data_IF_099684338323
#
_entry.id   IF_099684338323
#
_cell.length_a   1.000
_cell.length_b   1.000
_cell.length_c   1.000
_cell.angle_alpha   90.00
_cell.angle_beta   90.00
_cell.angle_gamma   90.00
#
_symmetry.space_group_name_H-M   'P 1'
#
loop_
_entity.id
_entity.type
_entity.pdbx_description
1 polymer ?
2 non-polymer ?
3 non-polymer ?
4 water ?
#
# COMPACT_ATOMS: atom_id res chain seq x y z
N UNK A 16 21.86 -9.96 4.04
CA UNK A 16 20.35 -10.05 4.16
C UNK A 16 19.63 -9.52 2.93
N UNK A 17 20.23 -8.53 2.28
CA UNK A 17 19.57 -7.75 1.21
C UNK A 17 19.24 -8.51 -0.09
N UNK A 18 20.01 -9.54 -0.43
CA UNK A 18 19.86 -10.24 -1.72
C UNK A 18 19.74 -9.28 -2.93
N UNK A 19 20.85 -8.66 -3.27
CA UNK A 19 20.92 -7.68 -4.35
C UNK A 19 20.87 -8.27 -5.75
N UNK A 20 21.00 -9.60 -5.88
CA UNK A 20 21.08 -10.22 -7.19
C UNK A 20 19.73 -10.65 -7.76
N UNK A 21 18.65 -10.58 -6.96
CA UNK A 21 17.31 -10.86 -7.47
C UNK A 21 16.43 -9.64 -7.30
N UNK A 22 15.43 -9.51 -8.18
CA UNK A 22 14.49 -8.37 -8.14
C UNK A 22 13.55 -8.51 -6.94
N UNK A 23 13.22 -7.37 -6.33
CA UNK A 23 12.23 -7.30 -5.25
C UNK A 23 11.17 -6.25 -5.55
N UNK A 24 9.93 -6.55 -5.22
CA UNK A 24 8.82 -5.69 -5.64
C UNK A 24 8.98 -4.22 -5.15
N UNK A 25 9.37 -4.00 -3.90
CA UNK A 25 9.47 -2.64 -3.37
C UNK A 25 10.52 -1.83 -4.10
N UNK A 26 11.60 -2.51 -4.48
CA UNK A 26 12.72 -1.88 -5.15
C UNK A 26 12.41 -1.57 -6.63
N UNK A 27 11.69 -2.46 -7.30
CA UNK A 27 11.20 -2.15 -8.65
C UNK A 27 10.31 -0.91 -8.61
N UNK A 28 9.40 -0.86 -7.65
CA UNK A 28 8.48 0.28 -7.53
C UNK A 28 9.31 1.58 -7.34
N UNK A 29 10.29 1.53 -6.43
CA UNK A 29 11.10 2.70 -6.20
C UNK A 29 11.87 3.14 -7.46
N UNK A 30 12.47 2.18 -8.16
CA UNK A 30 13.15 2.45 -9.44
C UNK A 30 12.21 3.19 -10.38
N UNK A 31 11.02 2.63 -10.58
CA UNK A 31 10.09 3.20 -11.56
C UNK A 31 9.60 4.61 -11.17
N UNK A 32 9.37 4.89 -9.90
CA UNK A 32 8.88 6.21 -9.46
C UNK A 32 10.01 7.24 -9.24
N UNK A 33 11.25 6.86 -9.53
CA UNK A 33 12.38 7.82 -9.56
C UNK A 33 13.27 7.84 -8.33
N UNK A 34 13.12 6.87 -7.44
CA UNK A 34 13.99 6.78 -6.27
C UNK A 34 15.32 6.13 -6.60
N UNK A 35 16.14 5.96 -5.56
CA UNK A 35 17.50 5.39 -5.74
C UNK A 35 17.72 4.02 -5.06
N UNK A 36 16.72 3.52 -4.35
CA UNK A 36 16.90 2.36 -3.49
C UNK A 36 16.60 1.05 -4.26
N UNK A 37 17.47 0.72 -5.20
CA UNK A 37 17.27 -0.41 -6.10
C UNK A 37 18.65 -0.87 -6.59
N UNK A 38 18.68 -2.07 -7.18
CA UNK A 38 19.89 -2.69 -7.70
C UNK A 38 19.68 -3.05 -9.17
N UNK A 39 20.76 -3.38 -9.89
CA UNK A 39 20.60 -3.73 -11.30
C UNK A 39 19.49 -4.74 -11.62
N UNK A 40 19.33 -5.78 -10.80
CA UNK A 40 18.22 -6.75 -11.03
C UNK A 40 16.83 -6.08 -11.04
N UNK A 41 16.66 -5.06 -10.19
CA UNK A 41 15.38 -4.32 -10.13
C UNK A 41 15.17 -3.43 -11.36
N UNK A 42 16.21 -2.76 -11.80
CA UNK A 42 16.16 -1.99 -13.05
C UNK A 42 15.84 -2.88 -14.26
N UNK A 43 16.47 -4.05 -14.34
CA UNK A 43 16.24 -4.93 -15.49
C UNK A 43 14.78 -5.37 -15.53
N UNK A 44 14.24 -5.74 -14.36
CA UNK A 44 12.82 -6.09 -14.24
C UNK A 44 11.92 -4.92 -14.63
N UNK A 45 12.13 -3.74 -14.04
CA UNK A 45 11.29 -2.59 -14.35
C UNK A 45 11.33 -2.21 -15.82
N UNK A 46 12.53 -2.25 -16.41
CA UNK A 46 12.68 -1.92 -17.83
C UNK A 46 11.95 -2.96 -18.72
N UNK A 47 12.04 -4.23 -18.40
CA UNK A 47 11.32 -5.28 -19.15
C UNK A 47 9.81 -5.06 -19.03
N UNK A 48 9.34 -4.69 -17.83
CA UNK A 48 7.91 -4.49 -17.62
C UNK A 48 7.37 -3.26 -18.34
N UNK A 49 8.14 -2.17 -18.31
CA UNK A 49 7.75 -0.96 -19.04
C UNK A 49 7.71 -1.18 -20.58
N UNK A 50 8.54 -2.10 -21.09
CA UNK A 50 8.49 -2.45 -22.51
C UNK A 50 7.14 -3.09 -22.85
N UNK A 51 6.63 -3.92 -21.94
CA UNK A 51 5.31 -4.55 -22.12
C UNK A 51 4.16 -3.57 -21.90
N UNK A 52 4.32 -2.64 -20.95
CA UNK A 52 3.26 -1.71 -20.59
C UNK A 52 3.87 -0.34 -20.32
N UNK A 53 3.93 0.49 -21.37
CA UNK A 53 4.53 1.83 -21.22
C UNK A 53 3.97 2.69 -20.11
N UNK A 54 2.70 2.48 -19.75
CA UNK A 54 2.07 3.22 -18.66
C UNK A 54 2.50 2.81 -17.26
N UNK A 55 3.36 1.79 -17.13
CA UNK A 55 3.77 1.35 -15.78
C UNK A 55 4.12 2.52 -14.82
N UNK A 56 4.97 3.48 -15.25
CA UNK A 56 5.29 4.60 -14.32
C UNK A 56 4.10 5.48 -13.97
N UNK A 57 3.16 5.67 -14.91
CA UNK A 57 1.94 6.47 -14.64
C UNK A 57 1.12 5.74 -13.57
N UNK A 58 0.98 4.43 -13.73
CA UNK A 58 0.28 3.59 -12.74
C UNK A 58 0.92 3.66 -11.33
N UNK A 59 2.24 3.53 -11.27
CA UNK A 59 2.92 3.47 -9.98
C UNK A 59 2.90 4.86 -9.31
N UNK A 60 3.10 5.94 -10.07
CA UNK A 60 2.99 7.27 -9.53
C UNK A 60 1.54 7.57 -9.04
N UNK A 61 0.53 7.10 -9.79
CA UNK A 61 -0.84 7.33 -9.40
C UNK A 61 -1.19 6.60 -8.11
N UNK A 62 -0.63 5.42 -7.90
CA UNK A 62 -0.85 4.70 -6.65
C UNK A 62 -0.26 5.47 -5.46
N UNK A 63 0.94 6.02 -5.62
CA UNK A 63 1.55 6.81 -4.56
C UNK A 63 0.71 8.06 -4.29
N UNK A 64 0.27 8.77 -5.32
CA UNK A 64 -0.54 9.97 -5.17
C UNK A 64 -1.87 9.65 -4.45
N UNK A 65 -2.45 8.49 -4.77
CA UNK A 65 -3.67 8.02 -4.13
C UNK A 65 -3.43 7.84 -2.62
N UNK A 66 -2.32 7.21 -2.26
CA UNK A 66 -1.99 7.02 -0.85
C UNK A 66 -1.98 8.37 -0.13
N UNK A 67 -1.40 9.38 -0.78
CA UNK A 67 -1.34 10.72 -0.20
C UNK A 67 -2.76 11.27 0.04
N UNK A 68 -3.66 11.16 -0.94
CA UNK A 68 -5.00 11.70 -0.81
C UNK A 68 -5.82 10.88 0.23
N UNK A 69 -5.65 9.56 0.25
CA UNK A 69 -6.38 8.72 1.19
C UNK A 69 -5.97 9.01 2.64
N UNK A 70 -4.66 9.13 2.89
CA UNK A 70 -4.18 9.41 4.24
C UNK A 70 -4.59 10.82 4.68
N UNK A 71 -4.50 11.80 3.78
CA UNK A 71 -5.00 13.14 4.10
C UNK A 71 -6.50 13.15 4.47
N UNK A 72 -7.32 12.45 3.70
CA UNK A 72 -8.74 12.29 4.01
C UNK A 72 -8.93 11.70 5.41
N UNK A 73 -8.25 10.59 5.67
CA UNK A 73 -8.37 9.89 6.95
C UNK A 73 -7.98 10.80 8.14
N UNK A 74 -6.90 11.59 8.00
CA UNK A 74 -6.44 12.47 9.06
C UNK A 74 -7.36 13.67 9.17
N UNK A 75 -7.69 14.31 8.06
CA UNK A 75 -8.40 15.60 8.13
C UNK A 75 -9.90 15.43 8.29
N UNK A 76 -10.52 14.67 7.37
CA UNK A 76 -11.99 14.53 7.36
C UNK A 76 -12.46 13.55 8.41
N UNK A 77 -11.79 12.40 8.50
CA UNK A 77 -12.21 11.35 9.43
C UNK A 77 -11.66 11.47 10.88
N UNK A 78 -10.67 12.33 11.08
CA UNK A 78 -10.14 12.57 12.43
C UNK A 78 -9.28 11.45 12.99
N UNK A 79 -8.77 10.59 12.12
CA UNK A 79 -7.96 9.46 12.56
C UNK A 79 -6.55 9.92 12.94
N UNK A 80 -6.08 9.42 14.09
CA UNK A 80 -4.79 9.81 14.66
C UNK A 80 -3.84 8.64 14.86
N UNK A 81 -4.22 7.45 14.37
CA UNK A 81 -3.41 6.25 14.48
C UNK A 81 -3.49 5.46 13.20
N UNK A 82 -2.34 5.00 12.70
CA UNK A 82 -2.25 4.27 11.44
C UNK A 82 -1.36 3.05 11.60
N UNK A 83 -1.78 1.94 10.98
CA UNK A 83 -1.03 0.71 10.87
C UNK A 83 -0.87 0.41 9.37
N UNK A 84 0.36 0.55 8.87
CA UNK A 84 0.66 0.45 7.44
C UNK A 84 1.37 -0.85 7.15
N UNK A 85 0.70 -1.72 6.39
CA UNK A 85 1.17 -3.06 6.12
C UNK A 85 1.75 -3.11 4.70
N UNK A 86 3.05 -3.39 4.58
CA UNK A 86 3.71 -3.34 3.27
C UNK A 86 4.15 -1.92 2.90
N UNK A 87 4.89 -1.30 3.81
CA UNK A 87 5.30 0.10 3.67
C UNK A 87 6.16 0.41 2.41
N UNK A 88 7.04 -0.50 2.08
CA UNK A 88 7.92 -0.30 0.94
C UNK A 88 9.05 0.67 1.26
N UNK A 89 9.74 1.14 0.23
CA UNK A 89 10.87 2.06 0.37
C UNK A 89 10.36 3.43 0.83
N UNK A 90 10.93 4.01 1.90
CA UNK A 90 10.52 5.36 2.29
C UNK A 90 10.63 6.35 1.14
N UNK A 91 9.60 7.16 0.96
CA UNK A 91 9.52 8.14 -0.13
C UNK A 91 8.74 9.36 0.37
N UNK A 92 9.23 10.54 0.07
CA UNK A 92 8.69 11.77 0.63
C UNK A 92 7.50 12.27 -0.18
N UNK A 93 6.40 12.63 0.50
CA UNK A 93 6.15 12.51 1.93
C UNK A 93 5.73 11.10 2.34
N UNK A 94 6.26 10.66 3.47
CA UNK A 94 5.83 9.37 4.01
C UNK A 94 4.49 9.55 4.71
N UNK A 95 3.83 8.42 4.93
CA UNK A 95 2.49 8.40 5.53
C UNK A 95 2.47 9.24 6.81
N UNK A 96 3.43 9.02 7.72
CA UNK A 96 3.42 9.77 8.98
C UNK A 96 3.62 11.28 8.85
N UNK A 97 4.34 11.67 7.80
CA UNK A 97 4.61 13.09 7.58
C UNK A 97 3.31 13.78 7.17
N UNK A 98 2.49 13.09 6.38
CA UNK A 98 1.16 13.63 6.01
C UNK A 98 0.28 13.72 7.26
N UNK A 99 0.18 12.62 8.02
CA UNK A 99 -0.69 12.57 9.19
C UNK A 99 -0.25 13.61 10.23
N UNK A 100 1.04 13.68 10.49
CA UNK A 100 1.56 14.58 11.53
C UNK A 100 1.51 16.09 11.16
N UNK A 101 1.50 16.37 9.87
CA UNK A 101 1.27 17.74 9.41
C UNK A 101 -0.16 18.18 9.72
N UNK A 102 -1.09 17.23 9.74
CA UNK A 102 -2.49 17.54 10.07
C UNK A 102 -2.67 17.63 11.58
N UNK A 103 -2.09 16.67 12.30
CA UNK A 103 -2.23 16.55 13.74
C UNK A 103 -0.91 15.97 14.26
N UNK A 104 -0.05 16.82 14.86
CA UNK A 104 1.28 16.37 15.29
C UNK A 104 1.30 15.17 16.22
N UNK A 105 0.23 14.95 16.99
CA UNK A 105 0.18 13.84 17.92
C UNK A 105 -0.10 12.48 17.26
N UNK A 106 -0.29 12.47 15.94
CA UNK A 106 -0.57 11.21 15.24
C UNK A 106 0.55 10.16 15.44
N UNK A 107 0.11 8.91 15.42
CA UNK A 107 0.96 7.74 15.68
C UNK A 107 0.88 6.79 14.48
N UNK A 108 2.03 6.24 14.05
CA UNK A 108 2.08 5.35 12.88
C UNK A 108 3.03 4.20 13.15
N UNK A 109 2.56 3.00 12.88
CA UNK A 109 3.41 1.81 12.86
C UNK A 109 3.53 1.37 11.39
N UNK A 110 4.78 1.24 10.92
CA UNK A 110 5.08 0.75 9.59
C UNK A 110 5.57 -0.70 9.65
N UNK A 111 5.25 -1.48 8.62
CA UNK A 111 5.56 -2.90 8.60
C UNK A 111 5.99 -3.31 7.19
N UNK A 112 7.11 -4.01 7.06
CA UNK A 112 7.47 -4.63 5.78
C UNK A 112 8.29 -5.89 6.04
N UNK A 113 8.41 -6.74 5.01
CA UNK A 113 9.25 -7.92 5.12
C UNK A 113 10.50 -7.87 4.22
N UNK A 114 10.68 -6.84 3.41
CA UNK A 114 11.90 -6.71 2.60
C UNK A 114 13.01 -6.16 3.51
N UNK A 115 14.10 -6.93 3.73
CA UNK A 115 15.19 -6.44 4.58
C UNK A 115 15.76 -5.04 4.23
N UNK A 116 15.65 -4.56 2.99
CA UNK A 116 16.17 -3.22 2.66
C UNK A 116 15.40 -2.12 3.42
N UNK A 117 14.11 -2.35 3.71
CA UNK A 117 13.32 -1.32 4.40
C UNK A 117 13.91 -1.05 5.80
N UNK A 118 14.25 -2.11 6.52
CA UNK A 118 14.91 -1.96 7.83
C UNK A 118 16.15 -1.04 7.70
N UNK A 119 16.96 -1.24 6.66
CA UNK A 119 18.16 -0.41 6.50
C UNK A 119 17.86 1.07 6.29
N UNK A 120 16.66 1.37 5.82
CA UNK A 120 16.19 2.72 5.50
C UNK A 120 15.21 3.24 6.56
N UNK A 121 15.14 2.58 7.70
CA UNK A 121 14.06 2.88 8.65
C UNK A 121 14.25 4.18 9.45
N UNK A 122 15.43 4.80 9.47
CA UNK A 122 15.55 6.09 10.19
C UNK A 122 14.50 7.15 9.78
N UNK A 123 14.26 7.32 8.49
CA UNK A 123 13.25 8.28 8.01
C UNK A 123 11.84 7.98 8.45
N UNK A 124 11.52 6.69 8.60
CA UNK A 124 10.22 6.27 9.13
C UNK A 124 10.11 6.62 10.62
N UNK A 125 11.23 6.56 11.34
CA UNK A 125 11.27 6.77 12.77
C UNK A 125 11.37 8.26 13.18
N UNK A 126 11.61 9.15 12.22
CA UNK A 126 11.73 10.59 12.47
C UNK A 126 10.36 11.24 12.67
N UNK A 127 9.90 11.21 13.91
CA UNK A 127 8.57 11.65 14.33
C UNK A 127 8.62 13.07 14.88
N UNK A 128 7.49 13.79 14.78
CA UNK A 128 7.27 14.96 15.61
C UNK A 128 7.44 14.52 17.06
N UNK A 129 7.82 15.46 17.97
CA UNK A 129 7.88 15.12 19.39
C UNK A 129 6.52 14.76 20.02
N UNK A 130 5.45 15.37 19.51
CA UNK A 130 4.09 15.11 20.02
C UNK A 130 3.58 13.73 19.65
N UNK A 131 4.10 13.19 18.55
CA UNK A 131 3.61 11.94 17.97
C UNK A 131 4.55 10.78 18.22
N UNK A 132 4.26 9.64 17.59
CA UNK A 132 5.12 8.45 17.74
C UNK A 132 5.11 7.68 16.43
N UNK A 133 6.24 7.11 16.05
CA UNK A 133 6.30 6.15 14.96
C UNK A 133 7.20 4.96 15.34
N UNK A 134 6.96 3.85 14.68
CA UNK A 134 7.75 2.65 14.87
C UNK A 134 7.81 1.85 13.56
N UNK A 135 8.78 0.96 13.47
CA UNK A 135 8.95 0.08 12.33
C UNK A 135 9.10 -1.34 12.83
N UNK A 136 8.35 -2.25 12.20
CA UNK A 136 8.37 -3.67 12.53
C UNK A 136 8.67 -4.44 11.22
N UNK A 137 9.69 -5.28 11.22
CA UNK A 137 9.92 -6.21 10.13
C UNK A 137 9.11 -7.47 10.40
N UNK A 138 8.10 -7.72 9.55
CA UNK A 138 7.16 -8.84 9.75
C UNK A 138 6.44 -9.15 8.47
N UNK A 139 5.88 -10.36 8.42
CA UNK A 139 5.12 -10.87 7.28
C UNK A 139 3.64 -10.90 7.63
N UNK A 140 2.83 -10.29 6.76
CA UNK A 140 1.37 -10.21 6.99
C UNK A 140 0.70 -11.59 7.04
N UNK A 141 1.39 -12.63 6.57
CA UNK A 141 0.91 -14.00 6.74
C UNK A 141 0.83 -14.46 8.21
N UNK A 142 1.49 -13.74 9.11
CA UNK A 142 1.42 -14.01 10.54
C UNK A 142 0.94 -12.75 11.24
N UNK A 143 -0.37 -12.47 11.15
CA UNK A 143 -0.89 -11.31 11.91
C UNK A 143 -0.47 -11.15 13.39
N UNK A 144 -0.28 -12.23 14.16
CA UNK A 144 0.16 -12.11 15.58
C UNK A 144 1.52 -11.45 15.76
N UNK A 145 2.45 -11.79 14.87
CA UNK A 145 3.77 -11.14 14.86
C UNK A 145 3.70 -9.61 14.69
N UNK A 146 2.63 -9.12 14.05
CA UNK A 146 2.39 -7.72 13.90
C UNK A 146 1.64 -7.22 15.12
N UNK A 147 0.49 -7.83 15.42
CA UNK A 147 -0.44 -7.28 16.43
C UNK A 147 0.12 -7.33 17.88
N UNK A 148 0.96 -8.31 18.15
CA UNK A 148 1.62 -8.44 19.46
C UNK A 148 3.05 -7.89 19.52
N UNK A 149 3.50 -7.25 18.44
CA UNK A 149 4.84 -6.68 18.40
C UNK A 149 4.94 -5.57 19.45
N UNK A 150 5.99 -5.61 20.28
CA UNK A 150 6.10 -4.58 21.31
C UNK A 150 6.20 -3.16 20.73
N UNK A 151 6.80 -3.03 19.54
CA UNK A 151 6.92 -1.73 18.88
C UNK A 151 5.54 -1.17 18.57
N UNK A 152 4.63 -2.06 18.21
CA UNK A 152 3.27 -1.69 17.90
C UNK A 152 2.48 -1.37 19.16
N UNK A 153 2.60 -2.22 20.16
CA UNK A 153 1.84 -2.03 21.41
C UNK A 153 2.32 -0.85 22.24
N UNK A 154 3.57 -0.46 22.06
CA UNK A 154 4.10 0.78 22.65
C UNK A 154 3.78 2.02 21.88
N UNK A 155 3.23 1.86 20.67
CA UNK A 155 2.99 2.99 19.81
C UNK A 155 1.49 3.28 19.69
N UNK A 156 0.69 2.27 19.34
CA UNK A 156 -0.74 2.42 19.14
C UNK A 156 -1.54 1.97 20.36
N UNK A 157 -2.69 2.62 20.56
CA UNK A 157 -3.69 2.25 21.54
C UNK A 157 -4.82 1.58 20.80
N UNK A 158 -4.92 0.26 20.88
CA UNK A 158 -5.93 -0.47 20.09
C UNK A 158 -7.35 -0.40 20.65
N UNK A 159 -7.55 0.40 21.70
CA UNK A 159 -8.88 0.77 22.15
C UNK A 159 -9.40 2.08 21.54
N UNK A 160 -8.62 2.66 20.64
CA UNK A 160 -9.04 3.88 19.94
C UNK A 160 -8.90 3.65 18.43
N UNK A 161 -9.65 4.39 17.59
CA UNK A 161 -9.64 4.11 16.16
C UNK A 161 -8.25 4.10 15.54
N UNK A 162 -8.09 3.19 14.60
CA UNK A 162 -6.87 3.03 13.80
C UNK A 162 -7.28 2.90 12.31
N UNK A 163 -6.52 3.53 11.41
CA UNK A 163 -6.62 3.24 9.97
C UNK A 163 -5.59 2.19 9.59
N UNK A 164 -6.09 1.07 9.09
CA UNK A 164 -5.30 -0.04 8.59
C UNK A 164 -5.11 0.25 7.09
N UNK A 165 -3.86 0.53 6.71
CA UNK A 165 -3.51 0.79 5.30
C UNK A 165 -2.77 -0.40 4.69
N UNK A 166 -3.32 -0.97 3.62
CA UNK A 166 -2.77 -2.15 2.93
C UNK A 166 -2.70 -1.75 1.45
N UNK A 167 -1.62 -1.04 1.10
CA UNK A 167 -1.50 -0.33 -0.17
C UNK A 167 -0.38 -0.94 -1.03
N UNK A 168 -0.76 -1.31 -2.25
CA UNK A 168 0.20 -1.81 -3.23
C UNK A 168 0.93 -3.08 -2.74
N UNK A 169 0.19 -3.95 -2.06
CA UNK A 169 0.77 -5.21 -1.51
C UNK A 169 -0.08 -6.46 -1.73
N UNK A 170 -1.41 -6.33 -1.69
CA UNK A 170 -2.24 -7.50 -1.60
C UNK A 170 -2.19 -8.42 -2.84
N UNK A 171 -1.87 -7.85 -3.98
CA UNK A 171 -1.77 -8.65 -5.21
C UNK A 171 -0.55 -9.60 -5.20
N UNK A 172 0.34 -9.43 -4.22
CA UNK A 172 1.42 -10.38 -4.00
C UNK A 172 1.09 -11.55 -3.06
N UNK A 173 -0.13 -11.51 -2.50
CA UNK A 173 -0.71 -12.60 -1.76
C UNK A 173 -1.68 -13.34 -2.73
N UNK A 174 -1.28 -14.54 -3.00
CA UNK A 174 -2.02 -15.51 -3.78
C UNK A 174 -3.03 -16.27 -2.89
N UNK A 175 -4.03 -16.79 -3.60
CA UNK A 175 -5.27 -17.25 -2.97
C UNK A 175 -5.11 -18.34 -1.91
N UNK A 176 -4.10 -19.19 -2.04
CA UNK A 176 -3.90 -20.26 -1.07
C UNK A 176 -3.67 -19.75 0.37
N UNK A 177 -3.21 -18.49 0.53
CA UNK A 177 -3.01 -17.92 1.89
C UNK A 177 -4.18 -17.04 2.37
N UNK A 178 -5.21 -16.96 1.54
CA UNK A 178 -6.47 -16.24 1.86
C UNK A 178 -6.23 -14.78 2.21
N UNK A 179 -5.91 -13.96 1.21
CA UNK A 179 -5.67 -12.54 1.41
C UNK A 179 -6.83 -11.85 2.13
N UNK A 180 -8.06 -12.17 1.77
CA UNK A 180 -9.20 -11.50 2.40
C UNK A 180 -9.17 -11.84 3.90
N UNK A 181 -8.96 -13.12 4.25
CA UNK A 181 -8.89 -13.52 5.65
C UNK A 181 -7.79 -12.86 6.45
N UNK A 182 -6.63 -12.71 5.85
CA UNK A 182 -5.49 -12.08 6.52
C UNK A 182 -5.82 -10.62 6.79
N UNK A 183 -6.32 -9.90 5.79
CA UNK A 183 -6.65 -8.51 6.01
C UNK A 183 -7.71 -8.36 7.11
N UNK A 184 -8.75 -9.18 7.06
CA UNK A 184 -9.82 -9.05 8.03
C UNK A 184 -9.35 -9.51 9.42
N UNK A 185 -8.39 -10.40 9.53
CA UNK A 185 -7.79 -10.76 10.83
C UNK A 185 -7.02 -9.59 11.45
N UNK A 186 -6.33 -8.80 10.63
CA UNK A 186 -5.70 -7.58 11.11
C UNK A 186 -6.69 -6.50 11.54
N UNK A 187 -7.86 -6.46 10.92
CA UNK A 187 -8.86 -5.46 11.26
C UNK A 187 -9.62 -5.84 12.56
N UNK A 188 -9.69 -7.12 12.89
CA UNK A 188 -10.46 -7.62 14.03
C UNK A 188 -10.25 -6.82 15.31
N UNK A 189 -8.98 -6.66 15.76
CA UNK A 189 -8.74 -5.96 17.06
C UNK A 189 -8.94 -4.45 17.05
N UNK A 190 -9.19 -3.86 15.89
CA UNK A 190 -9.32 -2.43 15.82
C UNK A 190 -10.76 -2.10 16.20
N UNK A 191 -10.97 -1.04 16.96
CA UNK A 191 -12.33 -0.70 17.40
C UNK A 191 -13.26 -0.12 16.34
N UNK A 192 -14.55 -0.09 16.67
CA UNK A 192 -15.51 0.67 15.90
C UNK A 192 -14.99 2.07 15.63
N UNK A 193 -15.15 2.53 14.38
CA UNK A 193 -14.66 3.84 13.95
C UNK A 193 -13.28 3.77 13.29
N UNK A 194 -12.69 2.58 13.32
CA UNK A 194 -11.46 2.32 12.59
C UNK A 194 -11.77 2.27 11.07
N UNK A 195 -10.71 2.30 10.27
CA UNK A 195 -10.84 2.28 8.80
C UNK A 195 -9.92 1.24 8.16
N UNK A 196 -10.30 0.79 6.98
CA UNK A 196 -9.47 -0.02 6.07
C UNK A 196 -9.32 0.79 4.80
N UNK A 197 -8.08 0.96 4.36
CA UNK A 197 -7.75 1.65 3.08
C UNK A 197 -6.85 0.68 2.29
N UNK A 198 -7.22 0.44 1.05
CA UNK A 198 -6.45 -0.46 0.20
C UNK A 198 -6.33 0.03 -1.23
N UNK A 199 -5.24 -0.36 -1.87
CA UNK A 199 -5.17 -0.36 -3.35
C UNK A 199 -4.95 -1.81 -3.80
N UNK A 200 -5.71 -2.23 -4.81
CA UNK A 200 -5.81 -3.61 -5.25
C UNK A 200 -5.57 -3.72 -6.77
N UNK A 201 -4.57 -4.51 -7.15
CA UNK A 201 -4.18 -4.63 -8.56
C UNK A 201 -5.27 -5.36 -9.37
N UNK A 202 -5.51 -4.88 -10.59
CA UNK A 202 -6.51 -5.44 -11.51
C UNK A 202 -5.97 -5.45 -12.95
N UNK A 203 -6.36 -6.46 -13.73
CA UNK A 203 -6.10 -6.50 -15.18
C UNK A 203 -7.26 -6.07 -16.06
N UNK A 204 -8.37 -5.64 -15.45
CA UNK A 204 -9.59 -5.45 -16.24
C UNK A 204 -9.46 -4.37 -17.32
N UNK A 205 -8.66 -3.33 -17.05
CA UNK A 205 -8.58 -2.14 -17.93
C UNK A 205 -7.53 -2.23 -19.03
N UNK A 206 -6.61 -3.17 -18.92
CA UNK A 206 -5.60 -3.41 -19.97
C UNK A 206 -5.13 -4.85 -19.94
N UNK A 207 -6.03 -5.79 -20.30
CA UNK A 207 -5.75 -7.19 -20.05
C UNK A 207 -4.45 -7.69 -20.63
N UNK A 208 -4.15 -7.38 -21.89
CA UNK A 208 -2.94 -7.92 -22.48
C UNK A 208 -1.67 -7.39 -21.85
N UNK A 209 -1.57 -6.07 -21.76
CA UNK A 209 -0.34 -5.42 -21.25
C UNK A 209 -0.12 -5.71 -19.76
N UNK A 210 -1.17 -5.58 -18.95
CA UNK A 210 -1.07 -5.88 -17.52
C UNK A 210 -0.85 -7.37 -17.28
N UNK A 211 -1.52 -8.23 -18.04
CA UNK A 211 -1.22 -9.67 -17.97
C UNK A 211 0.23 -9.99 -18.25
N UNK A 212 0.81 -9.39 -19.28
CA UNK A 212 2.21 -9.60 -19.59
C UNK A 212 3.12 -9.13 -18.45
N UNK A 213 2.78 -7.97 -17.86
CA UNK A 213 3.55 -7.46 -16.70
C UNK A 213 3.47 -8.47 -15.54
N UNK A 214 2.27 -8.99 -15.28
CA UNK A 214 2.12 -9.97 -14.19
C UNK A 214 2.95 -11.21 -14.44
N UNK A 215 3.03 -11.64 -15.70
CA UNK A 215 3.83 -12.80 -16.04
C UNK A 215 5.35 -12.52 -15.92
N UNK A 216 5.78 -11.26 -16.12
CA UNK A 216 7.17 -10.90 -15.85
C UNK A 216 7.47 -10.99 -14.35
N UNK A 217 6.56 -10.53 -13.51
CA UNK A 217 6.70 -10.74 -12.04
C UNK A 217 6.77 -12.22 -11.64
N UNK A 218 5.86 -13.04 -12.16
CA UNK A 218 5.89 -14.50 -11.89
C UNK A 218 7.19 -15.14 -12.34
N UNK A 219 7.75 -14.69 -13.48
CA UNK A 219 8.99 -15.25 -14.00
C UNK A 219 10.19 -14.95 -13.12
N UNK A 220 10.04 -13.93 -12.30
CA UNK A 220 11.06 -13.49 -11.34
C UNK A 220 10.67 -13.81 -9.89
N UNK A 221 9.84 -14.85 -9.73
CA UNK A 221 9.50 -15.40 -8.40
C UNK A 221 8.65 -14.46 -7.53
N UNK A 222 7.84 -13.62 -8.16
CA UNK A 222 6.91 -12.75 -7.47
C UNK A 222 5.52 -12.89 -8.10
N UNK A 223 4.91 -14.09 -7.95
CA UNK A 223 3.62 -14.24 -8.61
C UNK A 223 2.54 -13.30 -8.05
N UNK A 224 1.65 -12.87 -8.92
CA UNK A 224 0.59 -11.94 -8.58
C UNK A 224 -0.79 -12.56 -8.71
N UNK A 225 -1.71 -12.05 -7.93
CA UNK A 225 -3.12 -12.33 -8.06
C UNK A 225 -3.81 -10.99 -8.32
N UNK A 226 -4.15 -10.74 -9.58
CA UNK A 226 -4.94 -9.58 -9.98
C UNK A 226 -6.41 -9.90 -9.88
N UNK A 227 -7.19 -8.91 -9.47
CA UNK A 227 -8.58 -9.10 -9.09
C UNK A 227 -9.58 -8.25 -9.89
N UNK A 228 -10.78 -8.78 -10.05
CA UNK A 228 -11.89 -8.01 -10.60
C UNK A 228 -12.49 -7.08 -9.54
N UNK A 229 -13.37 -6.18 -9.97
CA UNK A 229 -14.09 -5.35 -9.01
C UNK A 229 -14.86 -6.19 -7.97
N UNK A 230 -15.56 -7.24 -8.45
CA UNK A 230 -16.29 -8.14 -7.55
C UNK A 230 -15.39 -8.78 -6.50
N UNK A 231 -14.19 -9.20 -6.89
CA UNK A 231 -13.24 -9.75 -5.96
C UNK A 231 -12.70 -8.71 -4.99
N UNK A 232 -12.49 -7.47 -5.45
CA UNK A 232 -12.07 -6.40 -4.57
C UNK A 232 -13.12 -6.13 -3.47
N UNK A 233 -14.40 -6.26 -3.87
CA UNK A 233 -15.51 -6.00 -2.94
C UNK A 233 -15.46 -6.91 -1.70
N UNK A 234 -14.92 -8.12 -1.88
CA UNK A 234 -14.88 -9.08 -0.77
C UNK A 234 -14.12 -8.54 0.44
N UNK A 235 -13.05 -7.79 0.22
CA UNK A 235 -12.31 -7.19 1.34
C UNK A 235 -13.15 -6.22 2.18
N UNK A 236 -14.20 -5.62 1.61
CA UNK A 236 -14.91 -4.54 2.27
C UNK A 236 -16.32 -4.94 2.76
N UNK A 237 -16.66 -6.21 2.62
CA UNK A 237 -17.96 -6.73 3.11
C UNK A 237 -18.13 -6.48 4.60
N UNK A 238 -19.29 -5.95 4.99
CA UNK A 238 -19.52 -5.60 6.38
C UNK A 238 -18.96 -4.26 6.82
N UNK A 239 -18.19 -3.60 5.96
CA UNK A 239 -17.65 -2.25 6.20
C UNK A 239 -18.43 -1.20 5.43
N UNK A 240 -18.27 0.06 5.82
CA UNK A 240 -19.01 1.17 5.23
C UNK A 240 -18.09 1.98 4.31
N UNK A 241 -18.24 1.77 3.01
CA UNK A 241 -17.37 2.44 2.04
C UNK A 241 -17.57 3.94 2.04
N UNK A 242 -16.47 4.68 2.02
CA UNK A 242 -16.48 6.11 1.75
C UNK A 242 -16.75 6.33 0.25
N UNK A 243 -17.65 7.23 -0.12
CA UNK A 243 -17.91 7.51 -1.53
C UNK A 243 -16.58 8.01 -2.14
N UNK A 244 -16.31 7.65 -3.40
CA UNK A 244 -17.15 6.99 -4.40
C UNK A 244 -17.11 5.46 -4.40
N UNK A 245 -16.67 4.83 -3.31
CA UNK A 245 -16.56 3.38 -3.28
C UNK A 245 -15.25 2.86 -3.83
N UNK A 246 -15.33 1.72 -4.49
CA UNK A 246 -14.15 1.06 -5.04
C UNK A 246 -14.02 1.45 -6.51
N UNK A 247 -13.02 2.29 -6.80
CA UNK A 247 -12.84 2.87 -8.13
C UNK A 247 -11.39 2.91 -8.53
N UNK A 248 -11.10 3.07 -9.81
CA UNK A 248 -9.70 3.24 -10.20
C UNK A 248 -9.07 4.40 -9.41
N UNK A 249 -7.81 4.24 -8.99
CA UNK A 249 -7.22 5.18 -8.04
C UNK A 249 -7.23 6.61 -8.51
N UNK A 250 -7.09 6.88 -9.80
CA UNK A 250 -7.07 8.26 -10.29
C UNK A 250 -8.45 8.92 -10.30
N UNK A 251 -9.47 8.13 -10.04
CA UNK A 251 -10.86 8.60 -9.93
C UNK A 251 -11.36 8.75 -8.47
N UNK A 252 -10.49 8.45 -7.50
CA UNK A 252 -10.83 8.55 -6.08
C UNK A 252 -10.43 9.94 -5.54
N UNK A 253 -11.42 10.79 -5.27
CA UNK A 253 -11.20 12.16 -4.76
C UNK A 253 -10.06 12.88 -5.52
N UNK A 254 -10.16 12.95 -6.84
CA UNK A 254 -9.07 13.54 -7.61
C UNK A 254 -8.89 15.05 -7.30
N UNK A 255 -7.66 15.52 -7.35
CA UNK A 255 -7.35 16.96 -7.35
C UNK A 255 -7.52 17.48 -8.77
N UNK A 256 -7.37 18.78 -8.96
CA UNK A 256 -7.51 19.40 -10.30
C UNK A 256 -6.63 18.72 -11.37
N UNK A 257 -5.44 18.23 -10.97
CA UNK A 257 -4.48 17.62 -11.92
C UNK A 257 -4.40 16.09 -11.86
N UNK A 258 -5.12 15.46 -10.94
CA UNK A 258 -4.97 14.02 -10.70
C UNK A 258 -5.03 13.11 -11.95
N UNK A 259 -5.96 13.39 -12.87
CA UNK A 259 -6.13 12.52 -14.04
C UNK A 259 -5.65 13.14 -15.37
N UNK A 260 -4.86 14.22 -15.27
CA UNK A 260 -4.36 14.93 -16.45
C UNK A 260 -3.56 14.00 -17.39
N UNK A 261 -4.09 13.76 -18.59
CA UNK A 261 -3.46 12.87 -19.57
C UNK A 261 -3.47 11.36 -19.26
N UNK A 262 -4.28 10.95 -18.29
CA UNK A 262 -4.34 9.55 -17.88
C UNK A 262 -5.60 8.88 -18.44
N UNK A 263 -5.40 7.82 -19.23
CA UNK A 263 -6.46 7.00 -19.77
C UNK A 263 -6.81 5.90 -18.76
N UNK A 264 -8.01 5.33 -18.83
CA UNK A 264 -8.36 4.24 -17.90
C UNK A 264 -7.39 3.07 -18.04
N UNK A 265 -6.93 2.79 -19.26
CA UNK A 265 -6.05 1.66 -19.48
C UNK A 265 -4.67 1.85 -18.85
N UNK A 266 -4.35 3.10 -18.47
CA UNK A 266 -3.03 3.43 -17.87
C UNK A 266 -2.96 3.19 -16.35
N UNK A 267 -4.06 2.73 -15.75
CA UNK A 267 -4.19 2.60 -14.28
C UNK A 267 -4.69 1.18 -14.00
N UNK A 268 -3.95 0.43 -13.20
CA UNK A 268 -4.30 -0.98 -12.90
C UNK A 268 -4.47 -1.20 -11.39
N UNK A 269 -4.89 -0.16 -10.66
CA UNK A 269 -5.21 -0.26 -9.23
C UNK A 269 -6.59 0.25 -8.99
N UNK A 270 -7.39 -0.53 -8.27
CA UNK A 270 -8.56 -0.03 -7.56
C UNK A 270 -8.11 0.56 -6.23
N UNK A 271 -8.78 1.60 -5.78
CA UNK A 271 -8.63 2.14 -4.43
C UNK A 271 -9.94 2.28 -3.71
N UNK A 272 -9.89 2.11 -2.39
CA UNK A 272 -11.07 2.23 -1.56
C UNK A 272 -10.70 2.45 -0.11
N UNK A 273 -11.62 3.14 0.59
CA UNK A 273 -11.50 3.41 2.02
C UNK A 273 -12.86 3.13 2.63
N UNK A 274 -12.90 2.46 3.79
CA UNK A 274 -14.16 2.08 4.42
C UNK A 274 -14.03 2.09 5.95
N UNK A 275 -15.14 2.45 6.62
CA UNK A 275 -15.23 2.53 8.09
C UNK A 275 -15.75 1.22 8.67
N UNK A 276 -15.17 0.82 9.80
CA UNK A 276 -15.64 -0.32 10.57
C UNK A 276 -16.75 0.13 11.55
N UNK A 277 -17.96 -0.42 11.42
CA UNK A 277 -19.06 -0.07 12.35
C UNK A 277 -18.75 -0.39 13.78
X LIG B 1 2.18 -1.52 -8.95
X LIG B 1 2.27 -2.80 -8.24
X LIG B 1 2.56 -3.95 -9.19
X LIG B 1 1.55 -4.01 -10.34
X LIG B 1 1.99 -3.90 -11.65
X LIG B 1 1.08 -3.93 -12.70
X LIG B 1 -0.30 -4.05 -12.44
X LIG B 1 -0.77 -4.14 -11.14
X LIG B 1 0.17 -4.10 -10.09
X LIG B 1 3.03 -2.82 -6.92
X LIG B 1 4.24 -2.70 -6.79
X LIG B 1 2.32 -2.97 -5.89
X LIG C 1 4.06 -6.91 5.34
X LIG C 1 3.82 -7.44 6.62
X LIG C 1 4.83 -7.91 4.52
X LIG C 1 4.12 -9.13 4.40
X LIG C 1 5.07 -7.39 3.13
X LIG C 1 6.03 -6.39 3.13
X LIG D 1 3.90 10.48 -5.73
X LIG D 1 3.84 10.59 -4.33
X LIG D 1 5.17 9.79 -6.23
X LIG D 1 6.28 10.11 -5.44
X LIG D 1 5.50 10.22 -7.65
X LIG D 1 4.31 10.35 -8.40
#
# INVERSE_FOLDING_TARGET
GXGGAALPDNGWPADRIDTESAHSARIYDYIIGGKDYYPADKEAGDAMSREWPALPVHMRANRDWMNRAVAHLAKEAGIRQFLDIGTGIPTSPNLHEIAQSVAPESRVVYVDNDPIVLTLSQGLLASTPEGRTAYVEADMLDPASILDAPELRDTLDLTRPVALTVIAIVHFVLDEDDAVGIVRRLLEPLPSGSYLAMSIGTAEFAPQEVGRVAREYAARNMPMRLRTHAEAEEFFEGLELVEPGIVQVHKWHPDAATADGIRDEDIAMYGAVARKP
UNL O1 O2 O3 O4 O5 O6 O7 O8 O9 O10 O11 O12
GOL C1 O1 C2 O2 C3 O3
GOL C1 O1 C2 O2 C3 O3
#
